data_IF_329956015820
#
_entry.id   IF_329956015820
#
_cell.length_a   1.000
_cell.length_b   1.000
_cell.length_c   1.000
_cell.angle_alpha   90.00
_cell.angle_beta   90.00
_cell.angle_gamma   90.00
#
_symmetry.space_group_name_H-M   'P 1'
#
loop_
_entity.id
_entity.type
_entity.pdbx_description
1 polymer ?
#
# COMPACT_ATOMS: atom_id res chain seq x y z
N UNK A 1 42.24 38.85 42.67
CA UNK A 1 42.93 38.58 41.43
C UNK A 1 41.45 38.58 40.46
N UNK A 2 41.44 39.59 39.53
CA UNK A 2 40.11 39.63 38.87
C UNK A 2 41.09 38.54 37.24
N UNK A 3 40.28 38.18 36.32
CA UNK A 3 40.10 38.64 35.08
C UNK A 3 38.81 37.99 34.54
N UNK A 4 37.86 38.70 34.18
CA UNK A 4 36.66 38.49 33.06
C UNK A 4 36.87 39.09 31.99
N UNK A 5 37.04 39.57 30.69
CA UNK A 5 35.86 38.60 29.84
C UNK A 5 36.77 38.25 28.23
N UNK A 6 34.66 37.79 27.36
CA UNK A 6 34.92 37.90 26.04
C UNK A 6 35.02 36.32 25.26
N UNK A 7 33.97 36.13 24.34
CA UNK A 7 33.27 36.61 23.98
C UNK A 7 32.91 35.45 22.64
N UNK A 8 30.85 35.31 22.62
CA UNK A 8 30.89 35.15 21.52
C UNK A 8 29.94 33.47 21.29
N UNK A 9 28.62 33.70 21.08
CA UNK A 9 27.37 32.37 21.24
C UNK A 9 27.72 31.39 19.57
N UNK A 10 26.71 30.73 18.90
CA UNK A 10 26.99 29.33 18.78
C UNK A 10 26.70 29.02 16.70
N UNK A 11 26.63 27.90 16.50
CA UNK A 11 25.41 27.59 15.95
C UNK A 11 24.77 26.43 16.64
N UNK A 12 23.54 26.40 16.97
CA UNK A 12 22.54 26.80 15.82
C UNK A 12 22.65 25.12 15.04
N UNK A 13 21.47 24.06 14.64
CA UNK A 13 21.17 23.04 13.74
C UNK A 13 22.38 21.56 13.76
N UNK A 14 21.16 20.70 13.79
CA UNK A 14 21.29 19.21 13.10
C UNK A 14 22.34 18.27 14.10
N UNK A 15 21.73 17.34 14.71
CA UNK A 15 20.52 16.53 13.73
C UNK A 15 19.92 16.11 15.08
N UNK A 16 18.34 16.36 15.23
CA UNK A 16 17.74 15.23 15.91
C UNK A 16 17.13 14.85 14.53
N UNK A 17 18.10 13.28 14.95
CA UNK A 17 17.35 11.99 14.27
C UNK A 17 15.69 12.07 14.65
N UNK A 18 14.80 12.91 14.01
CA UNK A 18 13.77 12.64 13.93
C UNK A 18 13.24 11.12 13.25
N UNK A 19 13.85 9.90 13.78
CA UNK A 19 13.43 8.93 13.49
C UNK A 19 11.22 8.81 13.20
N UNK A 20 11.27 9.82 12.02
CA UNK A 20 10.13 9.26 11.65
C UNK A 20 10.04 8.37 11.01
N UNK A 21 8.90 7.53 11.92
CA UNK A 21 8.34 6.33 11.92
C UNK A 21 8.24 6.24 9.75
N UNK A 22 8.55 5.64 9.50
CA UNK A 22 8.29 5.55 7.71
C UNK A 22 6.98 4.72 8.59
N UNK A 23 6.35 4.97 8.84
CA UNK A 23 4.83 4.23 8.56
C UNK A 23 4.63 3.25 7.25
N UNK A 24 5.01 2.38 7.35
CA UNK A 24 4.86 0.92 6.39
C UNK A 24 3.59 1.00 5.73
N UNK A 25 4.11 1.86 4.32
CA UNK A 25 2.86 2.30 3.58
C UNK A 25 1.78 0.97 3.41
N UNK A 26 0.91 1.62 4.64
CA UNK A 26 0.05 0.59 4.55
C UNK A 26 -1.01 0.28 3.19
N UNK A 27 -0.84 -1.10 3.28
CA UNK A 27 -0.92 -1.55 2.08
C UNK A 27 -1.77 -1.15 0.71
N UNK A 28 -1.42 -0.16 -0.45
CA UNK A 28 -1.43 0.47 -0.70
C UNK A 28 -3.18 0.93 -0.79
N UNK A 29 -3.87 0.10 -0.67
CA UNK A 29 -5.80 0.43 -0.81
C UNK A 29 -5.97 0.69 -2.14
N UNK A 30 -6.95 0.40 -3.37
CA UNK A 30 -7.25 0.60 -4.26
C UNK A 30 -7.12 2.74 -4.27
N UNK A 31 -6.58 3.33 -5.25
CA UNK A 31 -6.59 4.62 -5.16
C UNK A 31 -7.97 5.50 -4.62
N UNK A 32 -8.14 6.20 -3.73
CA UNK A 32 -8.88 6.77 -3.40
C UNK A 32 -10.17 6.97 -4.73
N UNK A 33 -9.62 7.57 -5.89
CA UNK A 33 -10.78 8.15 -6.94
C UNK A 33 -11.31 6.34 -7.79
N UNK A 34 -10.37 5.77 -7.45
CA UNK A 34 -10.96 4.09 -8.37
C UNK A 34 -12.07 3.71 -7.51
N UNK A 35 -11.99 3.53 -6.13
CA UNK A 35 -13.58 3.40 -5.69
C UNK A 35 -14.63 3.87 -5.60
N UNK A 36 -14.33 5.36 -6.14
CA UNK A 36 -15.21 6.37 -5.75
C UNK A 36 -16.12 5.94 -7.32
N UNK A 37 -15.35 5.75 -8.52
CA UNK A 37 -15.53 5.39 -9.84
C UNK A 37 -16.50 4.17 -10.24
N UNK A 38 -16.27 2.71 -9.32
CA UNK A 38 -16.26 1.94 -9.06
C UNK A 38 -17.69 1.76 -8.54
N UNK A 39 -17.84 2.26 -7.11
CA UNK A 39 -19.28 3.09 -7.00
C UNK A 39 -20.22 3.95 -7.17
N UNK A 40 -19.66 4.72 -8.49
CA UNK A 40 -20.49 5.55 -9.43
C UNK A 40 -21.49 4.43 -10.47
N UNK A 41 -20.16 3.57 -11.15
CA UNK A 41 -21.14 2.72 -11.86
C UNK A 41 -22.12 1.97 -11.50
N UNK A 42 -21.38 1.10 -9.82
CA UNK A 42 -22.48 0.11 -9.34
C UNK A 42 -23.91 0.97 -9.06
N UNK A 43 -23.77 2.06 -8.51
CA UNK A 43 -25.19 2.75 -8.51
C UNK A 43 -26.17 2.93 -9.64
N UNK A 44 -25.03 2.67 -10.81
CA UNK A 44 -25.91 3.14 -12.22
C UNK A 44 -26.41 1.40 -12.50
N UNK A 45 -25.74 0.39 -12.21
CA UNK A 45 -26.49 -0.71 -12.18
C UNK A 45 -27.73 -0.97 -11.16
N UNK A 46 -27.60 -0.49 -10.58
CA UNK A 46 -28.90 -1.25 -9.35
C UNK A 46 -29.78 -0.15 -9.46
N UNK A 47 -29.92 1.31 -10.36
CA UNK A 47 -30.41 1.67 -10.74
C UNK A 47 -31.20 1.31 -12.27
N UNK A 48 -30.47 1.04 -13.16
CA UNK A 48 -31.40 0.38 -14.83
C UNK A 48 -32.01 -1.10 -14.09
N UNK A 49 -31.97 -1.55 -12.89
CA UNK A 49 -32.04 -2.60 -12.79
C UNK A 49 -33.88 -3.38 -12.83
N UNK A 50 -34.80 -1.45 -12.50
CA UNK A 50 -35.87 -1.41 -12.98
C UNK A 50 -36.57 -1.70 -13.98
N UNK A 51 -35.58 -1.44 -14.66
CA UNK A 51 -35.96 -1.02 -16.14
C UNK A 51 -35.47 -2.24 -17.14
N UNK A 52 -34.47 -2.85 -17.15
CA UNK A 52 -33.96 -3.97 -17.57
C UNK A 52 -33.63 -5.42 -16.50
N UNK A 53 -33.76 -5.99 -15.76
CA UNK A 53 -33.03 -6.95 -14.69
C UNK A 53 -32.22 -7.49 -15.35
N UNK A 54 -32.45 -8.13 -16.29
CA UNK A 54 -31.54 -9.57 -16.83
C UNK A 54 -29.93 -8.70 -17.77
N UNK A 55 -29.88 -7.35 -18.49
CA UNK A 55 -28.80 -6.78 -18.91
C UNK A 55 -28.07 -6.11 -17.65
N UNK A 56 -29.14 -5.77 -16.54
CA UNK A 56 -28.40 -4.85 -15.42
C UNK A 56 -27.33 -6.04 -14.40
N UNK A 57 -28.10 -7.22 -14.19
CA UNK A 57 -27.07 -8.58 -13.56
C UNK A 57 -25.61 -8.97 -14.36
N UNK A 58 -26.16 -8.53 -15.86
CA UNK A 58 -25.25 -8.69 -16.85
C UNK A 58 -23.86 -8.07 -16.29
N UNK A 59 -24.50 -6.22 -16.47
CA UNK A 59 -23.69 -5.73 -15.75
C UNK A 59 -22.96 -5.43 -14.89
N UNK A 60 -23.29 -6.17 -13.96
CA UNK A 60 -23.26 -6.17 -12.35
C UNK A 60 -22.27 -6.99 -12.34
N UNK A 61 -21.77 -8.23 -13.48
CA UNK A 61 -21.27 -9.42 -12.91
C UNK A 61 -19.80 -9.48 -14.02
N UNK A 62 -20.00 -8.46 -14.95
CA UNK A 62 -18.53 -7.50 -15.60
C UNK A 62 -18.08 -6.67 -15.18
N UNK A 63 -18.62 -5.88 -14.06
CA UNK A 63 -18.15 -4.58 -13.11
C UNK A 63 -17.75 -5.85 -12.03
N UNK A 64 -17.66 -6.62 -11.54
CA UNK A 64 -17.31 -7.39 -10.54
C UNK A 64 -15.82 -7.99 -10.61
N UNK A 65 -16.07 -8.41 -12.23
CA UNK A 65 -15.58 -9.54 -13.29
C UNK A 65 -14.07 -8.91 -12.96
N UNK A 66 -14.02 -7.13 -14.02
CA UNK A 66 -13.23 -6.33 -13.81
C UNK A 66 -12.82 -6.03 -12.45
N UNK A 67 -13.11 -5.92 -11.53
CA UNK A 67 -12.77 -5.77 -10.08
C UNK A 67 -11.92 -6.73 -9.50
N UNK A 68 -12.07 -8.05 -9.76
CA UNK A 68 -11.44 -9.19 -9.09
C UNK A 68 -9.89 -9.51 -10.21
N UNK A 69 -10.23 -9.10 -11.52
CA UNK A 69 -9.14 -9.49 -11.96
C UNK A 69 -7.84 -8.49 -11.73
N UNK A 70 -7.77 -6.56 -11.56
CA UNK A 70 -8.04 -5.65 -10.83
C UNK A 70 -6.89 -5.94 -9.80
N UNK A 71 -7.65 -6.35 -8.86
CA UNK A 71 -7.18 -7.11 -7.12
C UNK A 71 -6.17 -7.76 -7.83
N UNK A 72 -6.51 -8.41 -8.55
CA UNK A 72 -5.59 -9.99 -8.66
C UNK A 72 -4.12 -9.12 -9.07
N UNK A 73 -3.81 -8.86 -10.43
CA UNK A 73 -2.92 -8.23 -10.61
C UNK A 73 -2.11 -7.20 -10.08
N UNK A 74 -2.91 -6.96 -9.36
CA UNK A 74 -2.25 -6.14 -8.25
C UNK A 74 -1.54 -6.91 -7.01
N UNK A 75 -1.89 -7.93 -6.28
CA UNK A 75 -1.54 -8.65 -5.71
C UNK A 75 -0.27 -10.03 -6.33
N UNK A 76 -0.72 -9.71 -7.67
CA UNK A 76 0.83 -10.45 -7.94
C UNK A 76 1.84 -9.95 -8.35
N UNK A 77 1.62 -8.49 -8.62
CA UNK A 77 2.57 -7.34 -8.96
C UNK A 77 3.22 -7.25 -7.24
N UNK A 78 2.67 -7.20 -6.44
CA UNK A 78 3.29 -7.19 -5.00
C UNK A 78 3.97 -8.53 -4.62
N UNK A 79 3.92 -9.17 -5.06
CA UNK A 79 3.97 -10.82 -4.98
C UNK A 79 5.40 -11.14 -5.71
N UNK A 80 5.14 -10.36 -6.83
CA UNK A 80 6.74 -10.02 -7.78
C UNK A 80 7.89 -9.53 -7.31
N UNK A 81 7.03 -8.11 -6.61
CA UNK A 81 7.96 -7.45 -6.29
C UNK A 81 8.91 -8.19 -5.04
N UNK A 82 8.06 -8.54 -4.12
CA UNK A 82 8.61 -8.75 -2.58
C UNK A 82 9.63 -10.37 -3.10
N UNK A 83 9.03 -11.46 -4.59
CA UNK A 83 10.05 -12.13 -5.03
C UNK A 83 11.23 -11.64 -5.38
N UNK A 84 11.21 -10.53 -5.95
CA UNK A 84 12.51 -10.02 -6.61
C UNK A 84 13.54 -9.70 -5.53
N UNK A 85 13.23 -9.14 -4.33
CA UNK A 85 13.61 -8.52 -3.50
C UNK A 85 15.05 -9.33 -2.93
N UNK A 86 14.73 -10.65 -2.51
CA UNK A 86 15.39 -11.51 -1.83
C UNK A 86 16.45 -13.02 -2.84
N UNK A 87 15.65 -13.20 -3.92
CA UNK A 87 16.02 -13.84 -4.75
C UNK A 87 17.60 -13.69 -5.66
N UNK A 88 17.98 -12.21 -5.57
CA UNK A 88 19.12 -11.24 -6.10
C UNK A 88 20.52 -11.91 -5.65
N UNK A 89 20.69 -12.92 -5.08
CA UNK A 89 22.12 -12.83 -4.39
C UNK A 89 22.93 -13.86 -3.51
N UNK A 90 23.73 -14.69 -4.02
CA UNK A 90 24.43 -16.09 -2.69
C UNK A 90 24.79 -15.26 -1.47
N UNK A 91 24.61 -13.93 -1.28
CA UNK A 91 24.21 -13.47 0.14
C UNK A 91 23.57 -12.15 0.74
N UNK A 92 22.30 -13.01 0.43
CA UNK A 92 21.15 -12.50 1.60
C UNK A 92 21.68 -12.66 3.07
N UNK A 93 21.86 -11.37 3.56
CA UNK A 93 22.02 -11.86 4.81
C UNK A 93 20.73 -12.42 5.78
N UNK A 94 20.90 -13.60 6.67
CA UNK A 94 19.86 -13.52 7.53
C UNK A 94 18.64 -12.07 7.87
N UNK A 95 19.08 -10.97 8.36
CA UNK A 95 18.50 -9.96 8.27
C UNK A 95 17.20 -9.38 6.85
N UNK A 96 18.26 -9.71 5.69
CA UNK A 96 16.88 -10.10 4.69
C UNK A 96 16.13 -10.35 4.54
N UNK A 97 16.83 -11.60 4.92
CA UNK A 97 15.37 -13.09 5.04
C UNK A 97 14.18 -12.84 5.80
N UNK A 98 14.96 -12.12 6.60
CA UNK A 98 13.38 -12.11 7.99
C UNK A 98 12.87 -10.67 8.13
N UNK A 99 13.02 -9.85 7.27
CA UNK A 99 12.37 -8.50 6.47
C UNK A 99 11.83 -9.35 5.04
N UNK A 100 11.89 -9.86 4.71
CA UNK A 100 11.60 -10.76 3.39
C UNK A 100 10.01 -11.33 3.82
N UNK A 101 10.19 -12.33 4.89
CA UNK A 101 9.44 -13.22 5.54
C UNK A 101 8.48 -12.32 6.35
N UNK A 102 8.73 -11.46 7.16
CA UNK A 102 7.80 -10.18 7.49
C UNK A 102 6.69 -9.67 6.60
N UNK A 103 7.47 -9.14 4.90
CA UNK A 103 6.28 -8.46 4.20
C UNK A 103 5.98 -9.59 3.93
N UNK A 104 6.06 -10.62 3.58
CA UNK A 104 5.14 -11.62 3.19
C UNK A 104 4.14 -12.01 4.19
N UNK A 105 4.27 -12.03 5.37
CA UNK A 105 3.00 -12.33 6.53
C UNK A 105 2.23 -10.55 6.32
N UNK A 106 2.51 -9.37 6.35
CA UNK A 106 2.02 -8.43 5.76
C UNK A 106 1.02 -8.52 5.12
N UNK A 107 1.76 -9.17 3.59
CA UNK A 107 0.90 -9.33 2.49
C UNK A 107 -0.32 -10.43 2.89
N UNK A 108 0.08 -12.04 3.47
CA UNK A 108 -0.93 -12.71 3.78
C UNK A 108 -1.78 -12.38 4.72
N UNK A 109 -1.69 -11.63 5.73
CA UNK A 109 -2.80 -10.49 6.76
C UNK A 109 -3.96 -9.78 5.74
N UNK A 110 -3.22 -8.89 4.79
CA UNK A 110 -3.93 -7.74 3.35
C UNK A 110 -4.55 -9.37 3.14
N UNK A 111 -4.41 -10.15 2.26
CA UNK A 111 -5.32 -11.20 1.96
C UNK A 111 -6.45 -11.69 2.25
N UNK A 112 -5.83 -11.89 3.93
CA UNK A 112 -7.20 -12.42 4.83
C UNK A 112 -7.95 -11.52 5.16
N UNK A 113 -7.77 -10.08 5.15
CA UNK A 113 -8.57 -8.88 5.75
C UNK A 113 -9.52 -8.87 4.58
N UNK A 114 -9.54 -9.00 3.21
CA UNK A 114 -10.18 -9.06 1.77
C UNK A 114 -10.96 -9.78 2.11
N UNK A 115 -12.47 -9.38 2.68
CA UNK A 115 -13.69 -10.00 3.23
C UNK A 115 -15.07 -9.32 2.26
#
# INVERSE_FOLDING_TARGET
MSIDPDRVSPPADMAETDTQQEEPARSESPDRGDVQQLRTRWREVQGAFVDDPHDAVSRAAELVTDLVDEVTARYQERTKTLAGQWSGGDHADTENLRTALCSYRDLFDDLLEVR
#
